data_IF_108037401823
#
_entry.id   IF_108037401823
#
_cell.length_a   1.000
_cell.length_b   1.000
_cell.length_c   1.000
_cell.angle_alpha   90.00
_cell.angle_beta   90.00
_cell.angle_gamma   90.00
#
_symmetry.space_group_name_H-M   'P 1'
#
loop_
_entity.id
_entity.type
_entity.pdbx_description
1 polymer ?
#
# COMPACT_ATOMS: atom_id res chain seq x y z
N UNK A 1 14.96 9.83 -0.84
CA UNK A 1 14.29 8.92 -1.62
C UNK A 1 12.54 8.71 -1.08
N UNK A 2 11.51 8.70 -1.18
CA UNK A 2 10.53 7.88 -0.85
C UNK A 2 10.51 6.37 0.17
N UNK A 3 10.24 6.19 1.12
CA UNK A 3 10.35 4.83 1.65
C UNK A 3 8.61 4.40 1.82
N UNK A 4 8.81 3.33 1.67
CA UNK A 4 7.78 2.57 1.42
C UNK A 4 7.74 0.74 1.88
N UNK A 5 6.59 0.42 2.87
CA UNK A 5 6.65 -0.37 3.71
C UNK A 5 5.58 -1.49 2.49
N UNK A 6 6.20 -2.64 2.69
CA UNK A 6 5.78 -3.56 1.53
C UNK A 6 5.28 -4.97 2.35
N UNK A 7 4.01 -4.98 2.65
CA UNK A 7 3.42 -6.09 3.23
C UNK A 7 3.32 -7.36 2.43
N UNK A 8 3.66 -8.49 2.64
CA UNK A 8 3.31 -9.48 1.96
C UNK A 8 3.78 -10.53 2.42
N UNK A 9 3.06 -12.50 3.11
CA UNK A 9 3.79 -13.06 3.18
C UNK A 9 4.10 -14.25 2.58
N UNK A 10 3.87 -13.80 0.92
CA UNK A 10 4.91 -14.51 -0.35
C UNK A 10 5.99 -13.80 -0.19
N UNK A 11 7.07 -14.77 -0.41
CA UNK A 11 8.79 -13.80 -0.02
C UNK A 11 9.10 -13.58 -1.74
N UNK A 12 8.26 -14.37 -2.49
CA UNK A 12 8.55 -14.03 -4.09
C UNK A 12 7.89 -12.57 -4.45
N UNK A 13 7.02 -12.35 -4.07
CA UNK A 13 6.09 -11.11 -3.99
C UNK A 13 6.46 -9.95 -3.77
N UNK A 14 7.07 -10.39 -2.76
CA UNK A 14 7.98 -8.94 -2.02
C UNK A 14 9.09 -8.51 -2.58
N UNK A 15 9.80 -9.91 -3.10
CA UNK A 15 10.84 -9.45 -4.08
C UNK A 15 10.83 -9.00 -5.27
N UNK A 16 9.77 -9.25 -5.75
CA UNK A 16 9.23 -8.54 -6.93
C UNK A 16 9.11 -6.79 -7.22
N UNK A 17 7.91 -6.88 -6.07
CA UNK A 17 7.76 -5.53 -5.86
C UNK A 17 9.32 -4.42 -5.39
N UNK A 18 10.04 -5.55 -4.32
CA UNK A 18 11.19 -4.35 -4.31
C UNK A 18 12.11 -4.30 -5.24
N UNK A 19 12.23 -4.90 -6.13
CA UNK A 19 12.83 -4.77 -6.97
C UNK A 19 12.62 -3.92 -8.04
N UNK A 20 11.35 -3.63 -8.59
CA UNK A 20 10.45 -3.00 -9.40
C UNK A 20 10.37 -1.42 -8.24
N UNK A 21 10.44 -1.52 -7.58
CA UNK A 21 10.88 0.12 -6.57
C UNK A 21 12.16 0.39 -6.32
N UNK A 22 12.80 -0.23 -6.27
CA UNK A 22 14.03 -0.03 -6.21
C UNK A 22 14.86 0.45 -7.60
N UNK A 23 14.59 -0.23 -8.53
CA UNK A 23 14.74 0.43 -10.02
C UNK A 23 14.39 1.68 -10.12
N UNK A 24 12.83 2.12 -9.37
CA UNK A 24 12.38 3.40 -9.64
C UNK A 24 12.60 4.70 -8.10
N UNK A 25 13.58 3.91 -7.78
CA UNK A 25 14.30 5.11 -6.75
C UNK A 25 13.48 5.02 -5.53
N UNK A 26 12.73 3.99 -5.20
CA UNK A 26 12.07 4.38 -3.42
C UNK A 26 12.96 3.06 -2.56
N UNK A 27 13.24 3.88 -1.51
CA UNK A 27 13.86 2.99 -0.01
C UNK A 27 12.51 2.13 0.04
N UNK A 28 12.91 0.07 0.56
CA UNK A 28 12.01 -0.48 0.62
C UNK A 28 12.54 -1.22 1.88
N UNK A 29 11.00 -1.46 2.75
CA UNK A 29 10.95 -2.50 4.17
C UNK A 29 10.47 -3.05 3.89
N UNK A 30 10.81 -4.59 3.76
CA UNK A 30 9.85 -5.59 4.00
C UNK A 30 9.29 -5.88 5.21
N UNK A 31 7.42 -6.46 4.95
CA UNK A 31 7.65 -6.97 6.28
C UNK A 31 6.54 -8.03 5.96
N UNK A 32 6.63 -9.33 6.72
CA UNK A 32 6.17 -10.63 6.07
C UNK A 32 4.60 -10.61 6.94
N UNK A 33 4.62 -9.99 7.93
CA UNK A 33 3.08 -9.96 8.60
C UNK A 33 2.63 -8.74 9.39
N UNK A 34 1.21 -8.73 9.60
CA UNK A 34 1.07 -7.54 10.34
C UNK A 34 1.88 -7.16 11.62
N UNK A 35 2.39 -7.93 12.31
CA UNK A 35 3.09 -7.89 13.67
C UNK A 35 4.18 -7.13 13.24
N UNK A 36 5.04 -7.68 12.25
CA UNK A 36 6.31 -6.90 12.32
C UNK A 36 6.18 -5.82 11.22
N UNK A 37 5.31 -5.43 10.66
CA UNK A 37 5.07 -4.32 9.50
C UNK A 37 4.54 -3.03 11.21
N UNK A 38 3.92 -3.52 11.83
CA UNK A 38 3.56 -2.73 12.87
C UNK A 38 4.71 -2.12 13.35
N UNK A 39 5.34 -2.99 14.04
CA UNK A 39 6.93 -2.92 14.70
C UNK A 39 7.26 -1.72 13.71
N UNK A 40 7.95 -1.96 12.39
CA UNK A 40 8.41 -1.66 11.68
C UNK A 40 7.99 0.35 11.19
N UNK A 41 6.32 0.01 11.44
CA UNK A 41 6.03 1.41 11.24
C UNK A 41 6.18 2.17 12.81
N UNK A 42 6.31 1.57 13.70
CA UNK A 42 7.04 2.51 15.06
C UNK A 42 7.75 2.94 15.41
N UNK A 43 9.38 2.30 14.17
CA UNK A 43 10.70 2.80 14.27
C UNK A 43 11.26 3.37 12.69
N UNK A 44 10.53 3.88 12.06
CA UNK A 44 10.34 4.86 10.81
C UNK A 44 9.27 5.60 10.48
N UNK A 45 9.45 6.13 9.82
CA UNK A 45 8.39 7.11 8.83
C UNK A 45 8.78 6.71 7.42
N UNK A 46 7.27 6.09 6.79
CA UNK A 46 7.12 5.86 5.64
C UNK A 46 6.13 6.99 4.45
N UNK A 47 6.19 6.93 3.41
CA UNK A 47 5.49 7.85 2.64
C UNK A 47 4.67 7.18 2.00
N UNK A 48 4.68 5.61 1.82
CA UNK A 48 3.27 4.89 0.91
C UNK A 48 3.33 3.73 1.41
N UNK A 49 2.35 2.53 1.80
CA UNK A 49 2.59 1.24 2.18
C UNK A 49 1.60 0.39 1.03
N UNK A 50 2.35 -0.67 0.59
CA UNK A 50 1.48 -1.91 -0.43
C UNK A 50 1.58 -3.05 0.73
N UNK A 51 0.27 -3.29 0.71
CA UNK A 51 -0.56 -4.17 1.52
C UNK A 51 -1.35 -5.34 0.99
N UNK A 52 -1.10 -6.78 1.37
CA UNK A 52 -1.63 -7.84 1.13
C UNK A 52 -2.74 -8.18 1.79
N UNK A 53 -4.28 -7.91 0.80
CA UNK A 53 -5.25 -7.79 2.34
C UNK A 53 -5.28 -9.52 2.44
N UNK A 54 -4.83 -10.59 1.93
CA UNK A 54 -4.76 -11.66 2.74
C UNK A 54 -3.28 -11.77 3.46
N UNK A 55 -3.10 -11.93 4.53
CA UNK A 55 -1.97 -12.31 5.44
C UNK A 55 -2.22 -13.29 6.08
N UNK A 56 -1.44 -14.46 6.33
CA UNK A 56 -1.46 -15.27 7.18
C UNK A 56 -1.87 -14.61 8.60
N UNK A 57 -3.40 -15.32 9.03
CA UNK A 57 -3.98 -15.22 10.79
C UNK A 57 -4.60 -13.28 10.42
N UNK A 58 -4.24 -12.67 9.62
CA UNK A 58 -4.45 -11.35 10.20
C UNK A 58 -5.31 -10.56 8.66
N UNK A 59 -5.96 -9.73 9.05
CA UNK A 59 -7.06 -8.81 7.64
C UNK A 59 -6.05 -8.03 7.73
N UNK A 60 -5.50 -7.73 6.27
CA UNK A 60 -4.77 -6.51 5.63
C UNK A 60 -5.24 -5.28 5.98
N UNK A 61 -7.09 -5.67 5.48
CA UNK A 61 -7.73 -4.17 6.08
C UNK A 61 -7.33 -3.63 7.51
N UNK A 62 -7.65 -4.50 8.10
CA UNK A 62 -6.92 -4.22 10.02
C UNK A 62 -6.00 -3.15 10.09
N UNK A 63 -4.80 -3.74 8.91
CA UNK A 63 -3.39 -3.42 9.02
C UNK A 63 -3.49 -1.83 8.84
N UNK A 64 -3.85 -2.07 7.20
CA UNK A 64 -4.03 -0.80 6.91
C UNK A 64 -4.99 0.44 7.45
N UNK A 65 -6.08 -0.19 8.06
CA UNK A 65 -6.71 1.13 9.55
C UNK A 65 -6.12 1.59 10.62
N UNK A 66 -5.29 0.18 11.18
CA UNK A 66 -4.01 0.43 12.08
C UNK A 66 -2.95 1.43 11.88
N UNK A 67 -2.13 1.34 10.21
CA UNK A 67 -1.73 2.40 10.24
C UNK A 67 -1.95 3.54 9.69
N UNK A 68 -2.65 3.52 9.29
CA UNK A 68 -3.70 5.25 8.84
C UNK A 68 -4.18 6.07 10.35
N UNK A 69 -4.07 4.99 11.51
CA UNK A 69 -4.33 5.47 12.64
C UNK A 69 -3.58 6.50 13.05
N UNK A 70 -2.38 6.31 12.72
CA UNK A 70 -0.86 6.73 13.21
C UNK A 70 -0.38 7.43 12.19
N UNK A 71 -0.50 7.16 10.75
CA UNK A 71 -0.42 8.43 9.62
C UNK A 71 -1.86 8.28 8.89
N UNK A 72 -2.60 9.57 9.49
CA UNK A 72 -3.61 9.96 8.44
C UNK A 72 -3.38 10.10 7.20
N UNK A 73 -4.48 9.55 6.28
CA UNK A 73 -3.78 10.37 4.87
C UNK A 73 -2.69 9.37 4.21
N UNK A 74 -2.02 8.24 4.91
CA UNK A 74 -1.11 7.70 4.49
C UNK A 74 -1.90 7.04 3.19
N UNK A 75 -0.31 7.39 1.71
CA UNK A 75 -1.21 6.45 0.70
C UNK A 75 -0.82 4.87 0.85
N UNK A 76 -1.93 4.56 0.36
CA UNK A 76 -2.03 2.66 0.79
C UNK A 76 -1.90 1.99 -0.97
N UNK A 77 -1.26 1.08 -1.29
CA UNK A 77 -2.11 -0.17 -2.36
C UNK A 77 -2.10 -0.99 -1.75
N UNK A 78 -3.46 -1.77 -1.95
CA UNK A 78 -4.01 -2.73 -1.46
C UNK A 78 -3.47 -4.07 -2.69
N UNK A 79 -3.22 -5.06 -2.13
CA UNK A 79 -2.87 -6.13 -2.94
C UNK A 79 -3.89 -7.33 -2.21
N UNK A 80 -4.66 -7.87 -3.66
CA UNK A 80 -5.21 -9.21 -3.50
C UNK A 80 -5.80 -10.24 -5.07
N UNK A 81 -6.21 -11.25 -4.33
CA UNK A 81 -6.84 -11.69 -5.12
C UNK A 81 -8.27 -11.18 -5.63
N UNK A 82 -8.69 -12.44 -6.57
CA UNK A 82 -10.52 -11.87 -7.06
C UNK A 82 -11.08 -11.30 -5.90
N UNK A 83 -11.42 -11.92 -5.06
CA UNK A 83 -12.51 -11.85 -4.46
C UNK A 83 -12.34 -11.01 -3.29
N UNK A 84 -11.11 -10.70 -2.69
CA UNK A 84 -10.83 -9.82 -1.53
C UNK A 84 -10.94 -8.67 -1.37
N UNK A 85 -11.03 -8.09 -2.75
CA UNK A 85 -11.39 -6.82 -3.43
C UNK A 85 -12.36 -6.03 -2.67
N UNK A 86 -13.84 -7.02 -2.47
CA UNK A 86 -14.90 -6.72 -2.10
C UNK A 86 -15.27 -6.40 -0.88
N UNK A 87 -14.29 -6.66 -0.04
CA UNK A 87 -14.27 -6.40 1.58
C UNK A 87 -13.26 -5.28 1.83
N UNK A 88 -13.17 -4.72 0.97
CA UNK A 88 -12.36 -3.06 0.95
C UNK A 88 -13.55 -2.07 0.99
N UNK A 89 -14.45 -2.19 0.23
CA UNK A 89 -15.72 -1.00 0.39
C UNK A 89 -16.70 -1.06 1.44
N UNK A 90 -16.33 -2.03 2.59
CA UNK A 90 -17.16 -1.81 3.82
C UNK A 90 -16.61 -0.90 4.84
N UNK A 91 -15.21 -0.43 4.73
CA UNK A 91 -14.36 -0.25 5.99
C UNK A 91 -14.14 1.15 5.56
N UNK A 92 -14.62 2.92 5.90
CA UNK A 92 -14.26 3.83 5.62
C UNK A 92 -12.59 4.37 5.75
N UNK A 93 -11.99 3.13 6.28
CA UNK A 93 -10.62 3.50 6.68
C UNK A 93 -9.73 3.30 5.25
N UNK A 94 -10.45 2.61 4.53
CA UNK A 94 -10.01 2.08 3.42
C UNK A 94 -10.53 1.88 2.22
N UNK A 95 -11.57 2.88 2.81
CA UNK A 95 -12.33 2.88 1.35
C UNK A 95 -11.52 3.68 0.19
N UNK A 96 -10.76 4.41 0.39
CA UNK A 96 -10.10 5.48 -0.88
C UNK A 96 -8.62 4.18 -1.22
N UNK A 97 -8.40 3.29 -0.39
CA UNK A 97 -7.10 2.40 -1.21
C UNK A 97 -7.33 2.43 -2.38
N UNK A 98 -5.66 2.65 -2.78
CA UNK A 98 -5.94 2.32 -4.39
C UNK A 98 -5.50 0.33 -4.24
N UNK A 99 -6.38 -0.13 -5.30
CA UNK A 99 -6.50 -1.74 -5.27
C UNK A 99 -5.80 -2.06 -6.27
N UNK A 100 -4.97 -3.23 -6.12
CA UNK A 100 -4.18 -4.05 -7.18
C UNK A 100 -4.30 -5.33 -7.09
N UNK A 101 -5.07 -6.16 -8.06
CA UNK A 101 -5.45 -6.74 -8.06
C UNK A 101 -4.29 -8.14 -8.57
N UNK A 102 -3.76 -9.33 -7.90
CA UNK A 102 -3.15 -10.14 -8.59
C UNK A 102 -3.32 -11.29 -9.79
N UNK A 103 -2.95 -11.60 -10.59
CA UNK A 103 -1.10 -11.17 -10.45
C UNK A 103 -0.73 -9.79 -11.31
N UNK A 104 -0.40 -9.24 -10.66
CA UNK A 104 0.20 -8.08 -11.85
C UNK A 104 1.25 -7.91 -12.18
N UNK A 105 1.67 -6.90 -13.36
CA UNK A 105 3.56 -6.15 -13.66
C UNK A 105 3.71 -5.69 -13.01
N UNK A 106 4.80 -5.32 -13.07
CA UNK A 106 6.02 -4.11 -12.54
C UNK A 106 4.81 -2.86 -13.45
N UNK A 107 3.95 -2.62 -14.83
CA UNK A 107 3.23 -1.11 -14.83
C UNK A 107 2.44 -1.07 -14.26
N UNK A 108 1.28 -2.42 -13.79
CA UNK A 108 0.20 -2.26 -13.51
C UNK A 108 0.98 -1.28 -12.05
N UNK A 109 1.51 -2.19 -11.19
CA UNK A 109 2.52 -1.86 -9.81
C UNK A 109 2.63 -0.46 -9.96
N UNK A 110 3.37 0.11 -10.71
CA UNK A 110 3.83 1.87 -10.94
C UNK A 110 2.45 2.71 -11.30
N UNK A 111 1.55 2.43 -11.89
CA UNK A 111 0.45 2.52 -11.99
C UNK A 111 -0.43 2.72 -10.62
N UNK A 112 -0.65 1.82 -9.74
CA UNK A 112 -1.43 1.87 -8.81
C UNK A 112 -0.34 2.70 -7.96
N UNK A 113 0.72 3.15 -7.74
CA UNK A 113 1.88 3.94 -6.75
C UNK A 113 1.56 5.13 -7.30
N UNK A 114 1.42 5.19 -8.68
CA UNK A 114 0.91 6.80 -8.80
C UNK A 114 -0.07 7.00 -8.76
N UNK A 115 -1.28 6.35 -8.43
CA UNK A 115 -2.85 6.69 -8.15
C UNK A 115 -2.86 6.90 -6.67
N UNK A 116 -1.84 6.38 -5.59
CA UNK A 116 -2.03 6.43 -4.70
C UNK A 116 -1.60 7.55 -4.40
N UNK A 117 -0.23 8.15 -4.38
CA UNK A 117 0.26 9.59 -4.68
C UNK A 117 -0.50 10.60 -4.79
N UNK A 118 -1.28 10.13 -6.51
CA UNK A 118 -2.32 11.40 -6.36
C UNK A 118 -3.38 11.32 -5.90
N UNK A 119 -4.02 10.76 -5.14
CA UNK A 119 -5.03 10.83 -4.67
C UNK A 119 -4.52 11.48 -3.21
N UNK A 120 -3.35 11.28 -3.00
CA UNK A 120 -3.17 11.98 -1.49
C UNK A 120 -2.85 13.68 -2.31
N UNK A 121 -2.63 13.82 -3.08
CA UNK A 121 -2.00 15.56 -3.52
C UNK A 121 -3.37 15.98 -4.06
N UNK A 122 -4.35 15.11 -4.65
CA UNK A 122 -5.33 16.03 -4.96
C UNK A 122 -6.36 16.05 -3.85
N UNK A 123 -6.43 15.24 -2.49
CA UNK A 123 -6.91 15.88 -1.37
C UNK A 123 -6.10 17.09 -0.61
N UNK A 124 -5.13 17.60 -0.99
CA UNK A 124 -4.25 18.35 -1.04
C UNK A 124 -4.49 19.47 -1.49
N UNK A 125 -4.08 19.59 -2.85
CA UNK A 125 -4.21 20.34 -4.16
C UNK A 125 -5.61 20.23 -4.60
N UNK A 126 -6.61 19.93 -4.67
CA UNK A 126 -8.11 19.67 -5.11
C UNK A 126 -7.71 20.61 -6.67
N UNK A 127 -7.82 21.72 -6.77
CA UNK A 127 -7.55 22.30 -7.82
C UNK A 127 -6.81 21.96 -8.94
N UNK A 128 -5.37 21.70 -8.80
CA UNK A 128 -4.82 21.37 -9.33
C UNK A 128 -5.00 19.73 -10.33
N UNK A 129 -5.92 18.88 -9.27
CA UNK A 129 -6.18 17.84 -9.83
C UNK A 129 -7.46 18.06 -10.78
N UNK A 130 -8.20 18.79 -10.74
CA UNK A 130 -9.27 18.67 -11.16
C UNK A 130 -8.70 19.71 -12.94
N UNK A 131 -7.63 20.26 -12.80
CA UNK A 131 -7.03 20.67 -14.34
C UNK A 131 -6.93 19.32 -14.73
N UNK A 132 -6.50 18.49 -14.63
CA UNK A 132 -6.45 17.00 -15.38
C UNK A 132 -7.74 16.71 -15.90
#
# INVERSE_FOLDING_TARGET
MPRVLVVDDQADVRTMISIVLRINRFEIVEAESAASALKLFEEASFDLAIVDIFLQGTNGSDLIAALRGRVPGLPVVAISGMTALDFLSETPEVSDVVRLQKPFRPPDLMCAIEAAQGSLRQSAGAVAAAAR
#
